data_IF_317434622682
#
_entry.id   IF_317434622682
#
_cell.length_a   1.000
_cell.length_b   1.000
_cell.length_c   1.000
_cell.angle_alpha   90.00
_cell.angle_beta   90.00
_cell.angle_gamma   90.00
#
_symmetry.space_group_name_H-M   'P 1'
#
loop_
_entity.id
_entity.type
_entity.pdbx_description
1 polymer ?
#
# COMPACT_ATOMS: atom_id res chain seq x y z
N UNK A 1 -31.86 -23.19 -17.25
CA UNK A 1 -31.26 -21.76 -16.68
C UNK A 1 -30.93 -22.18 -15.83
N UNK A 2 -29.39 -22.07 -15.41
CA UNK A 2 -29.09 -22.00 -13.88
C UNK A 2 -29.04 -20.54 -13.09
N UNK A 3 -29.73 -20.60 -12.34
CA UNK A 3 -29.57 -19.11 -11.10
C UNK A 3 -28.58 -19.06 -10.91
N UNK A 4 -27.70 -18.55 -11.77
CA UNK A 4 -26.46 -17.53 -10.93
C UNK A 4 -26.72 -17.29 -9.66
N UNK A 5 -26.63 -17.79 -8.21
CA UNK A 5 -26.75 -17.51 -7.08
C UNK A 5 -25.94 -16.56 -6.83
N UNK A 6 -26.26 -14.94 -7.32
CA UNK A 6 -25.39 -13.15 -6.56
C UNK A 6 -24.90 -13.26 -5.19
N UNK A 7 -23.77 -14.63 -5.21
CA UNK A 7 -22.60 -14.39 -4.11
C UNK A 7 -22.72 -13.03 -3.74
N UNK A 8 -23.25 -12.33 -2.76
CA UNK A 8 -22.92 -11.04 -2.42
C UNK A 8 -21.78 -10.75 -1.65
N UNK A 9 -20.98 -9.83 -2.21
CA UNK A 9 -19.93 -9.27 -2.15
C UNK A 9 -19.58 -9.05 -0.81
N UNK A 10 -18.52 -9.70 -0.05
CA UNK A 10 -17.63 -10.07 1.60
C UNK A 10 -17.84 -7.83 1.80
N UNK A 11 -18.41 -7.75 2.71
CA UNK A 11 -17.56 -6.31 3.37
C UNK A 11 -16.49 -6.31 3.42
N UNK A 12 -15.68 -4.88 3.55
CA UNK A 12 -14.45 -4.68 3.41
C UNK A 12 -13.91 -5.07 4.72
N UNK A 13 -14.17 -4.83 5.94
CA UNK A 13 -13.83 -5.39 6.93
C UNK A 13 -13.34 -6.85 7.18
N UNK A 14 -14.77 -7.68 6.67
CA UNK A 14 -14.28 -9.07 6.75
C UNK A 14 -13.15 -9.58 5.60
N UNK A 15 -13.19 -8.95 4.58
CA UNK A 15 -12.32 -9.00 3.44
C UNK A 15 -11.08 -8.61 3.81
N UNK A 16 -10.93 -7.75 4.62
CA UNK A 16 -9.62 -6.92 5.25
C UNK A 16 -8.58 -8.13 6.18
N UNK A 17 -9.57 -9.12 6.91
CA UNK A 17 -9.26 -9.95 7.98
C UNK A 17 -8.98 -10.89 7.29
N UNK A 18 -9.54 -11.50 6.33
CA UNK A 18 -9.17 -12.75 5.38
C UNK A 18 -8.09 -12.61 4.71
N UNK A 19 -7.80 -11.14 4.50
CA UNK A 19 -6.53 -11.02 3.27
C UNK A 19 -5.38 -10.92 4.84
N UNK A 20 -5.09 -10.60 5.71
CA UNK A 20 -4.60 -10.97 6.75
C UNK A 20 -3.66 -12.07 6.79
N UNK A 21 -4.99 -12.82 7.17
CA UNK A 21 -4.95 -14.03 7.29
C UNK A 21 -4.06 -14.87 6.37
N UNK A 22 -4.62 -14.94 5.17
CA UNK A 22 -3.98 -15.84 4.06
C UNK A 22 -2.47 -15.06 3.86
N UNK A 23 -2.55 -13.69 3.61
CA UNK A 23 -1.09 -13.99 3.28
C UNK A 23 -0.16 -13.59 4.44
N UNK A 24 -0.63 -13.47 5.85
CA UNK A 24 0.61 -13.98 6.76
C UNK A 24 1.10 -16.02 6.90
N UNK A 25 -0.15 -16.85 6.23
CA UNK A 25 -0.22 -17.87 6.43
C UNK A 25 0.67 -18.43 5.22
N UNK A 26 0.80 -17.47 3.81
CA UNK A 26 1.14 -17.69 2.77
C UNK A 26 2.56 -17.18 3.26
N UNK A 27 3.04 -16.22 4.36
CA UNK A 27 4.45 -15.73 4.18
C UNK A 27 5.30 -17.15 4.96
N UNK A 28 4.22 -17.26 6.30
CA UNK A 28 4.83 -18.76 7.40
C UNK A 28 5.17 -19.78 6.21
N UNK A 29 4.72 -20.16 5.27
CA UNK A 29 4.95 -21.23 4.59
C UNK A 29 5.95 -21.14 3.19
N UNK A 30 6.38 -19.61 2.93
CA UNK A 30 7.25 -19.25 2.24
C UNK A 30 8.64 -19.28 2.85
N UNK A 31 8.61 -18.65 3.81
CA UNK A 31 9.99 -18.21 4.68
C UNK A 31 9.88 -19.52 5.65
N UNK A 32 9.53 -20.55 5.51
CA UNK A 32 10.01 -21.97 6.74
C UNK A 32 11.04 -22.00 6.77
N UNK A 33 11.60 -21.96 8.23
CA UNK A 33 12.83 -22.20 8.46
C UNK A 33 13.56 -21.66 9.62
N UNK A 34 14.64 -22.02 10.21
CA UNK A 34 15.16 -21.71 11.36
C UNK A 34 16.61 -20.77 10.91
N UNK A 35 16.46 -19.76 10.75
CA UNK A 35 17.39 -18.78 10.31
C UNK A 35 17.04 -17.33 10.70
N UNK A 36 18.08 -16.61 11.21
CA UNK A 36 17.56 -15.31 11.88
C UNK A 36 17.35 -14.50 10.92
N UNK A 37 17.69 -14.41 9.52
CA UNK A 37 17.24 -13.64 8.41
C UNK A 37 15.87 -13.96 7.84
N UNK A 38 15.04 -15.25 7.93
CA UNK A 38 14.10 -15.57 8.02
C UNK A 38 13.27 -14.87 8.93
N UNK A 39 13.68 -15.09 10.08
CA UNK A 39 12.60 -14.30 11.25
C UNK A 39 12.62 -12.99 11.06
N UNK A 40 13.80 -12.44 10.92
CA UNK A 40 13.52 -10.88 10.96
C UNK A 40 12.64 -10.40 9.23
N UNK A 41 12.57 -11.22 8.12
CA UNK A 41 11.72 -11.03 6.90
C UNK A 41 10.07 -11.27 7.49
N UNK A 42 10.12 -12.61 8.55
CA UNK A 42 8.61 -12.62 9.54
C UNK A 42 8.20 -11.58 10.05
N UNK A 43 8.83 -11.37 10.53
CA UNK A 43 8.51 -10.00 11.53
C UNK A 43 8.49 -9.20 11.39
N UNK A 44 9.26 -8.07 10.04
CA UNK A 44 8.98 -7.21 9.11
C UNK A 44 7.51 -7.33 8.30
N UNK A 45 6.97 -8.51 7.61
CA UNK A 45 5.64 -8.65 7.55
C UNK A 45 4.69 -8.81 8.19
N UNK A 46 5.06 -8.96 9.56
CA UNK A 46 4.23 -8.90 10.98
C UNK A 46 3.37 -7.71 11.00
N UNK A 47 1.57 -7.82 11.49
CA UNK A 47 0.95 -6.73 11.46
C UNK A 47 1.21 -5.98 10.48
N UNK A 48 0.39 -5.03 10.44
CA UNK A 48 -0.61 -4.31 9.74
C UNK A 48 -1.62 -4.16 8.79
N UNK A 49 -2.21 -3.39 8.12
CA UNK A 49 -3.80 -3.48 7.43
C UNK A 49 -3.69 -4.59 6.17
N UNK A 50 -2.64 -4.56 5.76
CA UNK A 50 -1.95 -5.46 4.50
C UNK A 50 -3.33 -4.50 3.40
N UNK A 51 -3.12 -3.17 3.59
CA UNK A 51 -4.39 -2.66 2.07
C UNK A 51 -3.85 -3.08 0.65
N UNK A 52 -2.49 -3.24 1.05
CA UNK A 52 -2.10 -3.51 -0.83
C UNK A 52 -2.42 -4.49 -1.42
N UNK A 53 -2.21 -5.74 -0.34
CA UNK A 53 -2.33 -7.41 -0.46
C UNK A 53 -3.80 -7.03 -1.00
N UNK A 54 -4.74 -6.91 -0.04
CA UNK A 54 -6.39 -6.78 -0.25
C UNK A 54 -6.74 -6.08 -1.61
N UNK A 55 -6.13 -4.96 -2.11
CA UNK A 55 -6.37 -4.59 -3.44
C UNK A 55 -6.49 -5.68 -4.36
N UNK A 56 -4.90 -6.66 -4.56
CA UNK A 56 -4.46 -7.55 -5.10
C UNK A 56 -5.77 -8.45 -5.40
N UNK A 57 -6.23 -8.87 -4.04
CA UNK A 57 -7.04 -10.06 -4.14
C UNK A 57 -8.29 -9.91 -4.89
N UNK A 58 -9.06 -8.24 -3.69
CA UNK A 58 -9.98 -7.97 -4.53
C UNK A 58 -10.11 -7.51 -6.21
N UNK A 59 -9.09 -7.16 -6.55
CA UNK A 59 -9.00 -6.63 -8.30
C UNK A 59 -8.89 -8.44 -8.56
N UNK A 60 -8.25 -9.17 -8.21
CA UNK A 60 -7.88 -10.44 -8.97
C UNK A 60 -9.92 -11.29 -8.78
N UNK A 61 -10.35 -11.14 -7.34
CA UNK A 61 -11.66 -11.83 -7.36
C UNK A 61 -12.45 -11.01 -8.53
N UNK A 62 -12.04 -9.44 -8.76
CA UNK A 62 -13.41 -8.97 -9.94
C UNK A 62 -13.19 -9.85 -11.19
N UNK A 63 -11.64 -10.07 -11.65
CA UNK A 63 -11.36 -10.91 -12.96
C UNK A 63 -11.94 -12.12 -12.85
N UNK A 64 -12.59 -13.12 -11.68
CA UNK A 64 -11.86 -14.19 -11.62
C UNK A 64 -10.69 -15.46 -11.66
N UNK A 65 -10.32 -14.30 -11.17
CA UNK A 65 -8.88 -15.30 -10.93
C UNK A 65 -8.93 -16.03 -9.95
N UNK A 66 -8.39 -17.49 -9.60
CA UNK A 66 -8.02 -18.21 -8.64
C UNK A 66 -7.05 -17.46 -7.35
N UNK A 67 -7.50 -17.34 -6.28
CA UNK A 67 -6.78 -16.81 -4.95
C UNK A 67 -5.47 -17.49 -4.64
N UNK A 68 -5.42 -18.93 -4.94
CA UNK A 68 -4.20 -19.48 -4.67
C UNK A 68 -2.90 -18.51 -5.86
N UNK A 69 -3.49 -18.43 -6.96
CA UNK A 69 -2.78 -17.68 -8.03
C UNK A 69 -2.07 -16.30 -7.70
N UNK A 70 -3.45 -15.54 -6.99
CA UNK A 70 -3.57 -13.81 -6.66
C UNK A 70 -2.50 -13.83 -5.53
N UNK A 71 -2.56 -14.78 -4.59
CA UNK A 71 -2.26 -14.43 -3.15
C UNK A 71 -0.58 -14.38 -3.30
N UNK A 72 0.03 -15.02 -4.14
CA UNK A 72 1.72 -14.46 -4.62
C UNK A 72 1.97 -13.48 -4.82
N UNK A 73 0.66 -12.96 -5.74
CA UNK A 73 0.78 -11.39 -5.97
C UNK A 73 1.10 -10.30 -4.95
N UNK A 74 -0.21 -10.65 -3.79
CA UNK A 74 -0.72 -10.21 -2.85
C UNK A 74 0.71 -10.29 -1.79
N UNK A 75 1.63 -11.03 -1.70
CA UNK A 75 2.84 -11.45 -1.17
C UNK A 75 4.05 -10.77 -1.19
N UNK A 76 3.48 -10.48 -2.43
CA UNK A 76 4.81 -9.90 -3.17
C UNK A 76 4.74 -8.43 -3.11
N UNK A 77 3.75 -7.73 -3.40
CA UNK A 77 3.21 -6.13 -3.10
C UNK A 77 3.57 -6.18 -1.70
N UNK A 78 3.20 -6.77 -0.55
CA UNK A 78 3.16 -6.60 0.79
C UNK A 78 5.11 -6.89 1.14
N UNK A 79 5.62 -7.79 0.64
CA UNK A 79 7.36 -7.59 0.89
C UNK A 79 8.07 -6.35 0.37
N UNK A 80 7.22 -5.79 -0.71
CA UNK A 80 8.16 -4.55 -1.19
C UNK A 80 7.61 -3.65 -0.34
N UNK A 81 6.22 -3.63 -0.01
CA UNK A 81 5.78 -2.42 1.12
C UNK A 81 6.70 -2.66 2.76
N UNK A 82 7.33 -4.13 3.00
CA UNK A 82 7.30 -4.11 4.08
C UNK A 82 9.20 -4.13 3.74
N UNK A 83 9.72 -4.24 2.90
CA UNK A 83 11.34 -3.78 3.02
C UNK A 83 11.54 -2.15 2.76
N UNK A 84 10.60 -1.13 2.00
CA UNK A 84 10.49 -0.02 2.76
C UNK A 84 10.51 0.52 3.59
N UNK A 85 9.57 -0.08 4.60
CA UNK A 85 9.32 0.11 6.03
C UNK A 85 10.51 0.25 6.56
N UNK A 86 11.32 -1.38 6.30
CA UNK A 86 12.31 -1.74 7.39
C UNK A 86 13.51 -0.76 7.10
N UNK A 87 13.94 -0.53 5.60
CA UNK A 87 15.04 0.62 5.48
C UNK A 87 14.73 2.11 5.75
N UNK A 88 13.14 2.44 5.91
CA UNK A 88 12.80 3.84 5.85
C UNK A 88 13.13 4.24 7.58
N UNK A 89 13.19 3.14 8.46
CA UNK A 89 13.25 2.98 9.34
C UNK A 89 14.74 2.71 10.41
N UNK A 90 15.76 2.95 9.10
CA UNK A 90 17.22 2.92 9.78
C UNK A 90 17.70 4.49 9.90
N UNK A 91 18.74 4.44 10.87
CA UNK A 91 19.10 5.41 11.55
C UNK A 91 19.67 6.69 10.63
N UNK A 92 19.75 5.93 9.24
CA UNK A 92 20.44 7.62 8.05
C UNK A 92 19.48 7.20 7.15
N UNK A 93 17.91 7.26 8.05
CA UNK A 93 17.03 7.67 7.07
C UNK A 93 15.73 7.95 8.46
N UNK A 94 15.04 7.60 8.41
CA UNK A 94 13.68 8.28 9.71
C UNK A 94 14.13 8.32 11.01
N UNK A 95 15.04 7.75 11.24
CA UNK A 95 15.42 7.03 12.54
C UNK A 95 14.24 6.51 13.58
N UNK A 96 13.27 5.80 13.18
CA UNK A 96 12.28 5.21 13.95
C UNK A 96 12.49 4.23 14.62
N UNK A 97 12.73 4.46 16.11
CA UNK A 97 13.02 2.69 17.37
C UNK A 97 11.61 2.13 16.96
N UNK A 98 10.26 2.37 16.77
CA UNK A 98 9.09 1.65 16.87
C UNK A 98 8.32 1.99 15.46
N UNK A 99 7.57 0.89 15.25
CA UNK A 99 6.74 0.24 13.81
C UNK A 99 5.70 -0.37 14.39
N UNK A 100 4.79 0.31 14.17
CA UNK A 100 3.15 -0.31 14.37
C UNK A 100 3.26 -0.74 15.91
N UNK A 101 4.00 -0.10 16.73
CA UNK A 101 3.87 -0.33 18.45
C UNK A 101 5.19 -1.63 18.79
N UNK A 102 5.78 -1.90 18.10
CA UNK A 102 7.25 -2.66 17.79
C UNK A 102 8.12 -2.12 17.82
N UNK A 103 9.46 -2.65 18.52
CA UNK A 103 10.91 -2.42 18.06
C UNK A 103 10.96 -2.34 16.42
N UNK A 104 11.47 -1.31 15.37
CA UNK A 104 11.94 -1.28 14.15
C UNK A 104 13.21 -2.64 14.17
N UNK A 105 13.24 -3.39 12.84
CA UNK A 105 14.08 -4.24 13.08
C UNK A 105 15.78 -3.91 13.19
N UNK A 106 16.49 -2.83 12.95
CA UNK A 106 17.55 -2.36 13.04
C UNK A 106 17.83 -2.21 15.29
N UNK A 107 16.60 -2.51 15.54
CA UNK A 107 16.31 -2.10 16.76
C UNK A 107 16.07 -3.51 17.63
N UNK A 108 15.40 -4.62 17.28
CA UNK A 108 15.17 -5.96 17.57
C UNK A 108 16.31 -6.76 17.06
N UNK A 109 17.04 -6.19 16.28
CA UNK A 109 18.16 -7.42 15.78
C UNK A 109 19.72 -5.83 15.60
N UNK A 110 20.29 -5.46 14.40
CA UNK A 110 21.06 -4.66 14.42
C UNK A 110 20.96 -3.73 12.96
N UNK A 111 21.45 -3.15 12.17
CA UNK A 111 21.48 -2.48 11.04
C UNK A 111 22.16 -3.13 9.82
N UNK A 112 22.94 -3.92 9.84
CA UNK A 112 23.10 -5.13 8.87
C UNK A 112 22.33 -6.16 8.76
N UNK A 113 21.52 -6.77 9.85
CA UNK A 113 20.16 -7.54 9.86
C UNK A 113 18.98 -6.42 8.99
N UNK A 114 18.69 -5.35 9.38
CA UNK A 114 17.41 -4.75 8.99
C UNK A 114 18.24 -4.10 6.84
N UNK A 115 19.22 -4.30 7.32
CA UNK A 115 19.64 -4.09 5.61
C UNK A 115 19.15 -5.05 4.78
N UNK A 116 20.00 -6.73 5.08
CA UNK A 116 20.05 -7.40 4.76
C UNK A 116 18.52 -8.11 4.29
N UNK A 117 17.55 -7.95 5.42
CA UNK A 117 16.33 -8.54 5.36
C UNK A 117 15.58 -8.11 4.63
N UNK A 118 15.55 -6.16 4.07
CA UNK A 118 14.59 -5.63 3.63
C UNK A 118 15.34 -6.00 2.30
N UNK A 119 16.60 -6.44 1.62
CA UNK A 119 17.23 -7.13 0.70
C UNK A 119 16.68 -8.00 0.33
N UNK A 120 16.14 -9.14 1.23
CA UNK A 120 16.14 -10.59 0.91
C UNK A 120 14.22 -10.22 0.54
N UNK A 121 13.25 -9.13 1.30
CA UNK A 121 12.26 -8.87 0.93
C UNK A 121 12.03 -8.46 -0.54
N UNK A 122 12.54 -7.92 -0.72
CA UNK A 122 12.61 -7.28 -2.26
C UNK A 122 12.85 -8.20 -2.92
N UNK A 123 14.02 -8.79 -2.79
CA UNK A 123 14.17 -10.17 -4.08
C UNK A 123 12.94 -10.79 -3.89
N UNK A 124 12.62 -11.60 -2.56
CA UNK A 124 11.61 -12.55 -2.84
C UNK A 124 10.44 -12.29 -3.40
N UNK A 125 10.00 -10.59 -3.17
CA UNK A 125 9.02 -9.76 -4.05
C UNK A 125 8.90 -10.54 -5.65
N UNK A 126 10.11 -10.41 -6.66
CA UNK A 126 10.16 -10.72 -7.91
C UNK A 126 10.55 -12.32 -8.05
N UNK A 127 10.92 -13.01 -7.05
CA UNK A 127 10.68 -14.41 -7.13
C UNK A 127 9.54 -15.18 -6.97
N UNK A 128 8.27 -14.40 -6.32
CA UNK A 128 6.78 -15.07 -6.48
C UNK A 128 6.25 -14.96 -7.63
N UNK A 129 6.64 -13.47 -7.94
CA UNK A 129 6.04 -13.29 -9.28
C UNK A 129 6.73 -13.91 -10.77
N UNK A 130 7.71 -14.17 -10.47
CA UNK A 130 8.21 -15.44 -11.80
C UNK A 130 7.94 -16.79 -11.74
N UNK A 131 7.16 -16.83 -10.80
CA UNK A 131 6.22 -18.63 -10.92
C UNK A 131 5.21 -19.06 -11.94
N UNK A 132 5.14 -19.93 -12.61
CA UNK A 132 4.74 -20.68 -13.60
C UNK A 132 3.35 -20.48 -13.71
N UNK A 133 2.81 -20.32 -12.76
CA UNK A 133 1.44 -19.99 -12.43
C UNK A 133 0.94 -18.76 -13.50
N UNK A 134 1.68 -17.68 -12.73
CA UNK A 134 0.79 -16.42 -13.88
C UNK A 134 1.33 -16.48 -15.28
N UNK A 135 1.72 -17.71 -16.09
CA UNK A 135 1.87 -17.58 -17.62
C UNK A 135 2.53 -16.55 -18.25
N UNK A 136 1.79 -16.14 -18.89
CA UNK A 136 2.38 -15.36 -19.76
C UNK A 136 1.95 -14.00 -19.07
N UNK A 137 1.50 -13.21 -18.30
CA UNK A 137 1.37 -12.07 -17.32
C UNK A 137 2.13 -12.02 -16.50
N UNK A 138 3.25 -12.93 -15.94
CA UNK A 138 4.61 -13.15 -14.89
C UNK A 138 5.43 -11.80 -15.49
N UNK A 139 5.98 -11.65 -16.77
CA UNK A 139 6.82 -10.26 -17.07
C UNK A 139 6.02 -9.24 -16.97
N UNK A 140 4.99 -9.15 -17.50
CA UNK A 140 4.42 -7.76 -17.47
C UNK A 140 3.90 -7.19 -15.86
N UNK A 141 3.63 -8.35 -14.80
CA UNK A 141 3.42 -7.88 -13.57
C UNK A 141 4.61 -7.57 -12.75
N UNK A 142 6.18 -7.79 -13.22
CA UNK A 142 7.17 -7.90 -12.37
C UNK A 142 7.92 -6.49 -13.11
N UNK A 143 7.51 -5.91 -14.49
CA UNK A 143 7.87 -5.24 -14.86
C UNK A 143 7.02 -3.88 -14.25
N UNK A 144 6.34 -4.46 -14.42
CA UNK A 144 5.02 -3.09 -13.75
C UNK A 144 5.53 -2.78 -11.91
N UNK A 145 5.66 -4.27 -11.55
CA UNK A 145 6.29 -4.19 -10.10
C UNK A 145 7.70 -2.96 -9.87
N UNK A 146 8.31 -3.52 -10.74
CA UNK A 146 9.90 -2.59 -10.83
C UNK A 146 10.05 -1.25 -10.83
N UNK A 147 8.85 -1.03 -12.13
CA UNK A 147 8.30 0.78 -12.36
C UNK A 147 8.08 1.15 -11.11
N UNK A 148 6.62 0.65 -10.44
CA UNK A 148 5.83 0.82 -9.10
C UNK A 148 7.10 1.23 -8.19
N UNK A 149 7.83 0.50 -8.06
CA UNK A 149 8.79 0.26 -6.98
C UNK A 149 10.00 1.00 -6.94
N UNK A 150 10.54 1.04 -8.18
CA UNK A 150 12.26 1.82 -8.09
C UNK A 150 12.19 3.10 -8.63
N UNK A 151 12.96 3.29 -9.72
CA UNK A 151 13.51 4.87 -9.83
C UNK A 151 12.23 5.60 -10.77
N UNK A 152 11.10 5.25 -11.04
CA UNK A 152 10.08 5.95 -11.38
C UNK A 152 8.87 6.29 -10.48
N UNK A 153 8.67 5.06 -9.42
CA UNK A 153 7.68 4.95 -8.88
C UNK A 153 8.09 5.42 -7.34
N UNK A 154 8.15 4.09 -5.50
CA UNK A 154 8.46 4.72 -4.44
C UNK A 154 9.96 5.09 -4.06
N UNK A 155 10.59 4.56 -4.89
CA UNK A 155 11.95 5.25 -4.51
C UNK A 155 12.42 6.36 -4.68
N UNK A 156 12.35 6.84 -6.16
CA UNK A 156 12.01 8.44 -6.57
C UNK A 156 11.53 8.93 -5.46
N UNK A 157 10.00 8.46 -5.49
CA UNK A 157 8.76 9.51 -4.32
C UNK A 157 9.35 9.16 -2.91
N UNK A 158 10.45 8.18 -2.11
CA UNK A 158 11.18 8.43 -0.91
C UNK A 158 12.37 10.01 -1.20
N UNK A 159 12.82 9.63 -2.23
CA UNK A 159 14.39 10.62 -2.44
C UNK A 159 13.65 12.00 -2.72
N UNK A 160 12.26 11.86 -3.26
CA UNK A 160 11.60 13.48 -3.02
C UNK A 160 10.99 14.26 -1.91
N UNK A 161 10.94 12.74 -0.96
CA UNK A 161 10.39 13.29 0.32
C UNK A 161 11.61 13.52 1.26
N UNK A 162 12.83 13.28 1.48
CA UNK A 162 14.27 13.59 1.66
C UNK A 162 14.94 14.75 1.24
N UNK A 163 14.38 15.29 0.10
CA UNK A 163 14.39 16.25 -0.49
C UNK A 163 13.99 17.74 0.14
N UNK A 164 12.79 17.53 -0.17
CA UNK A 164 11.48 17.95 0.97
C UNK A 164 12.06 18.57 2.61
N UNK A 165 12.50 17.65 2.85
CA UNK A 165 13.08 17.55 4.30
C UNK A 165 14.72 18.67 4.72
N UNK A 166 15.20 18.64 3.63
CA UNK A 166 16.13 19.63 3.43
C UNK A 166 16.14 21.35 2.60
N UNK A 167 14.95 21.11 2.20
CA UNK A 167 14.84 22.29 1.31
C UNK A 167 14.24 23.49 1.71
N UNK A 168 15.12 24.57 1.20
CA UNK A 168 14.77 26.28 1.71
C UNK A 168 13.80 26.72 1.48
N UNK A 169 12.88 25.99 0.33
CA UNK A 169 11.22 26.70 -0.24
C UNK A 169 10.41 25.45 0.34
N UNK A 170 9.17 25.56 0.64
CA UNK A 170 7.92 24.39 0.92
C UNK A 170 7.97 24.35 -0.89
N UNK A 171 7.33 22.98 -0.61
CA UNK A 171 7.05 22.27 -1.71
C UNK A 171 5.53 22.79 -1.93
N UNK A 172 5.06 23.56 -3.59
CA UNK A 172 3.87 23.42 -3.76
C UNK A 172 2.41 22.51 -4.07
N UNK A 173 1.76 22.62 -4.55
CA UNK A 173 0.56 21.88 -4.22
C UNK A 173 0.47 20.42 -5.55
N UNK A 174 1.50 20.80 -6.76
CA UNK A 174 2.32 19.79 -7.94
C UNK A 174 3.19 19.23 -7.30
N UNK A 175 4.24 19.50 -6.71
CA UNK A 175 5.10 19.13 -6.20
C UNK A 175 4.92 17.76 -5.26
N UNK A 176 3.95 18.44 -4.63
CA UNK A 176 3.47 17.50 -3.41
C UNK A 176 2.69 15.94 -3.88
N UNK A 177 1.70 16.50 -4.76
CA UNK A 177 0.66 15.49 -5.41
C UNK A 177 2.16 14.49 -6.41
N UNK A 178 2.93 14.90 -6.66
CA UNK A 178 4.34 14.30 -7.68
C UNK A 178 4.69 13.37 -6.67
N UNK A 179 5.17 14.08 -5.51
CA UNK A 179 5.49 13.19 -4.35
C UNK A 179 4.84 12.13 -4.04
N UNK A 180 3.59 11.84 -3.51
CA UNK A 180 2.68 11.73 -2.83
C UNK A 180 2.03 10.39 -3.84
N UNK A 181 2.00 10.20 -5.33
CA UNK A 181 1.89 9.78 -6.33
C UNK A 181 3.05 8.83 -6.51
N UNK A 182 4.24 9.38 -6.57
CA UNK A 182 5.46 8.26 -6.50
C UNK A 182 5.98 7.63 -5.00
N UNK A 183 5.83 8.27 -3.87
CA UNK A 183 5.76 7.18 -2.37
C UNK A 183 4.88 6.32 -2.34
N UNK A 184 4.15 6.69 -2.49
CA UNK A 184 2.78 5.89 -2.47
C UNK A 184 1.75 5.56 -3.14
N UNK A 185 1.07 6.14 -4.39
CA UNK A 185 0.20 6.13 -4.90
C UNK A 185 0.66 4.94 -6.02
N UNK A 186 1.98 4.59 -6.48
CA UNK A 186 2.57 3.82 -7.71
C UNK A 186 2.12 2.53 -6.65
N UNK A 187 2.81 1.90 -6.22
CA UNK A 187 2.62 1.12 -5.10
C UNK A 187 1.09 0.64 -4.99
N UNK A 188 0.18 1.31 -4.73
CA UNK A 188 -1.46 1.24 -4.41
C UNK A 188 -1.95 0.83 -6.08
N UNK A 189 -1.14 2.21 -7.03
CA UNK A 189 -1.72 1.64 -8.23
C UNK A 189 -1.79 0.39 -8.97
N UNK A 190 -0.27 -0.43 -8.64
CA UNK A 190 -0.01 -1.76 -9.20
C UNK A 190 -1.13 -2.90 -8.31
N UNK A 191 -1.00 -2.35 -7.03
CA UNK A 191 -1.72 -3.56 -5.80
C UNK A 191 -3.40 -3.84 -6.94
N UNK A 192 -3.80 -2.60 -7.35
CA UNK A 192 -5.56 -2.41 -7.89
C UNK A 192 -5.41 -3.37 -9.33
N UNK A 193 -4.26 -2.98 -9.99
CA UNK A 193 -4.30 -3.48 -11.36
C UNK A 193 -3.79 -4.98 -11.63
N UNK A 194 -3.14 -5.89 -10.29
CA UNK A 194 -2.25 -6.76 -10.74
C UNK A 194 -3.64 -7.75 -10.83
N UNK A 195 -4.71 -7.67 -10.48
CA UNK A 195 -5.50 -9.17 -11.01
C UNK A 195 -6.14 -9.07 -12.36
N UNK A 196 -6.13 -7.44 -12.71
CA UNK A 196 -6.55 -7.23 -14.05
C UNK A 196 -5.69 -7.79 -15.49
N UNK A 197 -3.89 -7.40 -14.77
CA UNK A 197 -2.84 -8.17 -15.48
C UNK A 197 -3.13 -9.96 -15.77
N UNK A 198 -2.95 -10.13 -14.58
CA UNK A 198 -3.18 -11.50 -14.47
C UNK A 198 -4.35 -12.09 -15.52
N UNK A 199 -5.26 -11.36 -15.31
CA UNK A 199 -6.39 -11.88 -16.41
C UNK A 199 -5.86 -11.74 -17.82
N UNK A 200 -4.97 -10.26 -18.47
CA UNK A 200 -5.03 -9.70 -19.53
C UNK A 200 -6.51 -9.03 -19.82
N UNK A 201 -7.04 -8.31 -18.87
CA UNK A 201 -8.13 -7.31 -19.02
C UNK A 201 -7.24 -6.04 -18.69
N UNK A 202 -8.93 -5.24 -19.34
CA UNK A 202 -8.50 -3.94 -19.18
C UNK A 202 -8.24 -3.59 -17.62
N UNK A 203 -6.90 -2.85 -17.48
CA UNK A 203 -6.76 -1.96 -16.59
C UNK A 203 -6.62 -0.79 -16.14
N UNK A 204 -7.64 -0.09 -16.82
CA UNK A 204 -7.88 1.21 -16.81
C UNK A 204 -8.69 1.75 -15.51
N UNK A 205 -9.86 1.10 -15.27
CA UNK A 205 -10.73 1.22 -14.78
C UNK A 205 -10.03 1.17 -13.11
N UNK A 206 -9.27 0.11 -13.05
CA UNK A 206 -8.52 -0.19 -11.44
C UNK A 206 -7.87 0.92 -11.47
N UNK A 207 -6.75 1.34 -12.13
CA UNK A 207 -5.96 2.32 -12.15
C UNK A 207 -6.45 3.71 -11.72
N UNK A 208 -7.65 3.69 -12.65
CA UNK A 208 -8.23 5.38 -11.92
C UNK A 208 -8.83 5.29 -10.63
N UNK A 209 -9.39 4.16 -10.03
CA UNK A 209 -9.52 4.09 -8.83
C UNK A 209 -8.29 4.11 -7.95
N UNK A 210 -7.12 3.31 -8.37
CA UNK A 210 -6.00 3.01 -7.41
C UNK A 210 -5.45 4.97 -7.38
N UNK A 211 -5.49 5.48 -8.90
CA UNK A 211 -5.28 7.18 -8.23
C UNK A 211 -5.78 7.74 -7.59
N UNK A 212 -7.13 7.98 -7.42
CA UNK A 212 -8.01 8.48 -6.94
C UNK A 212 -7.91 7.88 -5.24
N UNK A 213 -7.80 7.07 -5.05
CA UNK A 213 -7.63 6.28 -3.87
C UNK A 213 -6.43 6.63 -2.90
N UNK A 214 -5.05 6.49 -3.63
CA UNK A 214 -4.11 6.71 -3.69
C UNK A 214 -3.69 8.46 -2.93
N UNK A 215 -4.44 9.21 -3.50
CA UNK A 215 -4.27 10.44 -3.24
C UNK A 215 -5.24 11.20 -2.31
N UNK A 216 -6.59 10.70 -1.82
CA UNK A 216 -7.64 10.53 -0.68
C UNK A 216 -6.46 9.87 0.55
N UNK A 217 -5.98 8.96 0.30
CA UNK A 217 -5.81 8.45 1.48
C UNK A 217 -4.75 9.37 1.93
N UNK A 218 -3.52 9.95 1.18
CA UNK A 218 -2.54 10.86 1.72
C UNK A 218 -3.38 12.20 2.58
N UNK A 219 -4.43 12.82 1.65
CA UNK A 219 -5.29 13.54 2.39
C UNK A 219 -5.59 13.65 3.08
N UNK A 220 -6.35 12.22 3.76
CA UNK A 220 -7.20 11.70 4.88
C UNK A 220 -5.63 11.27 5.98
N UNK A 221 -4.54 10.89 5.84
CA UNK A 221 -3.78 11.34 7.02
C UNK A 221 -2.83 12.57 7.07
N UNK A 222 -2.84 13.27 6.33
CA UNK A 222 -2.79 14.81 6.54
C UNK A 222 -3.59 15.41 7.71
N UNK A 223 -5.09 15.01 7.04
CA UNK A 223 -6.23 15.83 8.23
C UNK A 223 -5.99 14.94 9.09
N UNK A 224 -5.89 13.78 10.09
CA UNK A 224 -5.51 12.62 10.80
C UNK A 224 -4.53 13.57 11.52
N UNK A 225 -3.39 13.81 11.07
CA UNK A 225 -2.41 14.84 11.66
C UNK A 225 -2.60 15.74 12.60
N UNK A 226 -3.82 16.18 11.59
CA UNK A 226 -3.76 17.82 12.42
C UNK A 226 -5.03 18.06 12.83
N UNK A 227 -5.93 16.85 13.12
CA UNK A 227 -7.52 16.89 13.85
C UNK A 227 -7.29 15.49 14.87
N UNK A 228 -5.98 14.30 15.01
CA UNK A 228 -6.25 13.56 15.31
C UNK A 228 -5.87 13.93 16.84
N UNK A 229 -6.16 12.79 17.97
CA UNK A 229 -6.24 12.69 19.08
C UNK A 229 -5.09 11.91 19.27
N UNK A 230 -3.85 12.09 20.23
CA UNK A 230 -2.65 11.74 20.46
C UNK A 230 -2.91 10.26 20.82
N UNK A 231 -4.05 10.41 22.01
CA UNK A 231 -4.21 8.73 22.66
C UNK A 231 -4.98 7.95 21.63
N UNK A 232 -5.57 8.31 20.52
CA UNK A 232 -6.95 7.65 19.30
C UNK A 232 -5.39 7.30 18.12
N UNK A 233 -5.10 7.92 17.74
CA UNK A 233 -3.85 7.49 16.63
C UNK A 233 -2.68 6.88 17.07
N UNK A 234 -2.71 6.88 17.76
CA UNK A 234 -1.23 5.79 18.35
C UNK A 234 -0.07 6.12 17.83
N UNK A 235 0.17 7.73 17.58
CA UNK A 235 1.36 7.94 16.99
C UNK A 235 1.22 9.66 17.61
N UNK A 236 2.71 10.15 17.40
CA UNK A 236 2.80 11.87 17.78
C UNK A 236 1.85 12.25 16.53
N UNK A 237 1.14 12.76 16.68
CA UNK A 237 0.52 13.71 16.00
C UNK A 237 1.00 15.24 15.51
N UNK A 238 0.78 16.53 14.79
CA UNK A 238 1.73 17.32 14.08
C UNK A 238 3.16 17.10 14.07
N UNK A 239 3.58 15.63 13.73
CA UNK A 239 5.14 15.64 13.17
C UNK A 239 5.37 16.54 12.08
N UNK A 240 4.31 16.62 11.01
CA UNK A 240 4.71 17.39 10.09
C UNK A 240 4.77 18.79 10.18
N UNK A 241 3.81 19.42 10.69
CA UNK A 241 3.77 20.33 11.25
C UNK A 241 5.29 21.29 11.81
N UNK A 242 5.94 20.16 13.16
CA UNK A 242 7.02 20.41 13.76
C UNK A 242 8.08 20.08 12.57
N UNK A 243 8.04 19.25 11.85
CA UNK A 243 9.46 18.85 10.63
C UNK A 243 9.31 20.01 9.35
N UNK A 244 7.93 21.32 9.95
CA UNK A 244 8.06 22.36 8.73
C UNK A 244 7.40 21.61 7.01
N UNK A 245 7.45 20.33 7.29
CA UNK A 245 6.58 19.79 6.02
C UNK A 245 5.04 20.29 5.29
N UNK A 246 5.85 21.07 4.13
CA UNK A 246 3.98 21.14 3.23
C UNK A 246 3.08 19.79 3.20
N UNK A 247 1.70 19.84 3.85
CA UNK A 247 1.22 19.42 3.73
C UNK A 247 -0.13 19.19 2.57
N UNK A 248 -1.28 18.48 2.33
CA UNK A 248 -2.46 18.81 1.68
C UNK A 248 -3.07 19.96 2.22
N UNK A 249 -3.01 20.30 3.94
CA UNK A 249 -3.67 20.52 4.38
C UNK A 249 -3.19 21.94 5.00
N UNK A 250 -2.31 22.15 4.82
CA UNK A 250 -1.10 23.15 4.65
C UNK A 250 -1.04 23.93 3.81
N UNK A 251 -1.63 23.69 2.56
CA UNK A 251 -1.46 24.48 1.08
C UNK A 251 -3.07 24.67 0.65
N UNK A 252 -4.20 23.70 1.09
CA UNK A 252 -5.59 24.17 1.05
C UNK A 252 -6.16 24.60 1.78
N UNK A 253 -6.28 24.18 3.45
CA UNK A 253 -6.61 24.78 4.47
C UNK A 253 -7.15 22.78 4.27
N UNK A 254 -7.73 23.06 5.77
CA UNK A 254 -9.03 21.69 6.82
C UNK A 254 -9.49 21.13 5.58
N UNK A 255 -10.71 22.49 5.37
CA UNK A 255 -11.82 22.49 5.27
C UNK A 255 -11.98 21.99 3.48
N UNK A 256 -10.81 22.79 2.82
CA UNK A 256 -11.01 22.15 1.15
C UNK A 256 -10.26 20.87 0.70
N UNK A 257 -9.04 20.41 2.01
CA UNK A 257 -9.20 19.15 1.78
C UNK A 257 -9.92 17.87 2.00
N UNK A 258 -10.24 18.14 3.25
CA UNK A 258 -11.84 17.35 3.51
C UNK A 258 -13.04 17.27 2.15
N UNK A 259 -13.20 18.61 1.74
CA UNK A 259 -13.73 18.12 0.55
C UNK A 259 -12.99 17.32 -0.82
N UNK A 260 -11.94 18.03 -0.79
CA UNK A 260 -11.05 17.34 -2.24
C UNK A 260 -10.77 15.92 -1.78
N UNK A 261 -10.66 15.20 -0.47
CA UNK A 261 -10.23 13.69 -0.07
C UNK A 261 -12.17 12.99 -0.52
N UNK A 262 -13.37 13.45 -0.11
CA UNK A 262 -14.28 13.41 -0.47
C UNK A 262 -14.62 13.22 -2.00
N UNK A 263 -14.41 14.19 -2.59
CA UNK A 263 -14.80 14.59 -4.36
C UNK A 263 -13.83 13.20 -4.86
N UNK A 264 -12.05 12.70 -4.36
CA UNK A 264 -11.71 11.67 -4.82
C UNK A 264 -12.10 10.24 -4.40
N UNK A 265 -12.65 10.38 -3.33
CA UNK A 265 -13.23 9.05 -2.72
C UNK A 265 -14.70 8.58 -3.71
N UNK A 266 -15.51 9.56 -4.11
CA UNK A 266 -16.30 9.44 -5.44
C UNK A 266 -15.88 9.12 -6.87
N UNK A 267 -14.45 10.00 -6.96
CA UNK A 267 -14.25 9.48 -8.51
C UNK A 267 -13.78 7.85 -8.36
N UNK A 268 -12.87 7.36 -7.34
CA UNK A 268 -12.66 6.30 -6.80
C UNK A 268 -13.75 5.25 -6.86
N UNK A 269 -14.74 5.30 -6.85
CA UNK A 269 -16.70 4.60 -6.19
C UNK A 269 -16.84 4.37 -8.07
N UNK A 270 -17.06 5.92 -8.60
CA UNK A 270 -17.40 5.50 -9.73
C UNK A 270 -16.18 5.08 -11.12
N UNK A 271 -15.21 5.19 -10.71
CA UNK A 271 -13.78 4.07 -11.80
C UNK A 271 -14.53 2.59 -11.10
N UNK A 272 -15.21 2.72 -11.07
CA UNK A 272 -15.41 0.95 -10.61
C UNK A 272 -17.01 0.07 -10.89
N UNK A 273 -17.89 1.35 -11.77
CA UNK A 273 -19.28 1.32 -12.07
C UNK A 273 -19.26 -0.06 -13.15
N UNK A 274 -18.24 0.22 -13.99
CA UNK A 274 -18.05 -1.22 -14.77
C UNK A 274 -18.35 -2.52 -14.14
N UNK A 275 -17.86 -2.61 -12.72
CA UNK A 275 -17.93 -3.95 -12.16
C UNK A 275 -18.91 -4.31 -11.09
N UNK A 276 -20.24 -3.38 -11.51
CA UNK A 276 -21.83 -3.28 -10.57
C UNK A 276 -21.12 -3.17 -9.04
N UNK A 277 -22.35 -4.87 -8.98
CA UNK A 277 -22.29 -4.08 -7.28
C UNK A 277 -20.89 -5.59 -7.14
N UNK A 278 -20.29 -6.48 -8.28
CA UNK A 278 -18.81 -7.07 -7.85
C UNK A 278 -18.09 -6.20 -7.21
N UNK A 279 -18.29 -5.09 -7.81
CA UNK A 279 -16.83 -3.44 -6.89
C UNK A 279 -17.18 -2.79 -5.60
N UNK A 280 -18.75 -3.16 -4.82
CA UNK A 280 -18.66 -2.87 -3.88
C UNK A 280 -17.88 -3.03 -2.55
N UNK A 281 -17.22 -4.11 -2.44
CA UNK A 281 -15.93 -4.18 -1.44
C UNK A 281 -14.76 -2.71 -1.27
N UNK A 282 -14.58 -2.96 -3.16
CA UNK A 282 -13.48 -1.30 -3.75
C UNK A 282 -14.07 -0.72 -2.91
N UNK A 283 -15.37 -0.17 -3.12
CA UNK A 283 -16.13 0.79 -2.30
C UNK A 283 -15.91 0.74 -1.33
N UNK A 284 -16.54 0.06 -0.68
CA UNK A 284 -16.70 0.16 0.87
C UNK A 284 -14.54 0.52 1.51
N UNK A 285 -14.09 -0.13 0.69
CA UNK A 285 -12.64 0.73 0.89
C UNK A 285 -12.08 1.90 0.76
N UNK A 286 -12.34 2.30 0.01
CA UNK A 286 -12.49 4.23 -0.74
C UNK A 286 -12.84 5.18 0.72
N UNK A 287 -14.37 4.33 0.43
CA UNK A 287 -15.25 5.21 1.62
C UNK A 287 -14.23 5.08 3.40
N UNK A 288 -13.88 4.28 3.27
CA UNK A 288 -13.17 3.37 5.01
C UNK A 288 -11.61 4.28 5.00
N UNK A 289 -11.07 4.56 3.85
CA UNK A 289 -10.17 5.77 3.76
C UNK A 289 -10.30 7.26 4.36
N UNK A 290 -11.64 7.18 3.61
CA UNK A 290 -11.92 9.17 4.32
C UNK A 290 -12.83 8.79 5.90
N UNK A 291 -13.41 8.47 6.24
CA UNK A 291 -13.79 8.03 7.77
C UNK A 291 -13.05 7.62 8.43
N UNK A 292 -11.59 7.30 8.26
CA UNK A 292 -11.20 6.29 9.74
C UNK A 292 -10.70 7.66 10.46
N UNK A 293 -10.55 7.47 11.96
CA UNK A 293 -10.31 7.90 13.09
C UNK A 293 -9.11 7.84 13.25
N UNK A 294 -7.60 6.75 12.54
CA UNK A 294 -6.83 6.26 13.11
C UNK A 294 -6.01 5.65 12.11
#
# INVERSE_FOLDING_TARGET
>A
MAVAIAVKSPNFAASLIRTQDLISGRADRVLAGEDTLLDAMRYALSGGKMLRGFLVLEGARLHAIDEDVALDAALAIECIHAYSLVHDDLPCMDDDDLRRGMPTVHRQWDEAMAVLSGDALQTLAFELLADVKFGSSALELIRLLAQAAGKDGMVSGQMLDIAAETSRAPLDLQQIIRLQNRKTGCLISWSAMAGAVIAGADTTPLRHYADALGLAFQIADDILDVEGDAETVGKRVRKDAVAGKATFVSLLGLDAAKVRAAELCDQACAALDIYGDQGETLREAARFVISRDS
#
